data_IF_244907287106
#
_entry.id   IF_244907287106
#
_cell.length_a   1.000
_cell.length_b   1.000
_cell.length_c   1.000
_cell.angle_alpha   90.00
_cell.angle_beta   90.00
_cell.angle_gamma   90.00
#
_symmetry.space_group_name_H-M   'P 1'
#
loop_
_entity.id
_entity.type
_entity.pdbx_description
1 polymer ?
#
# COMPACT_ATOMS: atom_id res chain seq x y z
N UNK A 1 -5.12 9.19 -21.66
CA UNK A 1 -3.40 8.98 -22.03
C UNK A 1 -3.75 7.72 -20.92
N UNK A 2 -3.32 6.39 -22.08
CA UNK A 2 -3.21 5.33 -21.03
C UNK A 2 -1.88 4.98 -20.90
N UNK A 3 -1.27 4.56 -19.98
CA UNK A 3 -0.14 3.82 -19.57
C UNK A 3 0.29 2.92 -20.60
N UNK A 4 0.97 3.08 -21.31
CA UNK A 4 1.80 1.60 -21.82
C UNK A 4 3.10 1.61 -20.76
N UNK A 5 3.22 0.37 -19.99
CA UNK A 5 4.60 -0.38 -19.91
C UNK A 5 5.43 -0.33 -20.50
N UNK A 6 6.18 0.61 -20.54
CA UNK A 6 7.53 0.82 -20.92
C UNK A 6 8.59 -0.38 -20.02
N UNK A 7 8.74 -1.65 -21.30
CA UNK A 7 9.64 -2.58 -20.83
C UNK A 7 10.87 -2.02 -21.25
N UNK A 8 11.59 -1.87 -19.99
CA UNK A 8 12.90 -1.75 -20.46
C UNK A 8 13.64 -2.94 -20.58
N UNK A 9 14.04 -3.62 -21.86
CA UNK A 9 14.82 -5.45 -21.55
C UNK A 9 16.62 -4.00 -21.56
N UNK A 10 17.30 -5.01 -20.10
CA UNK A 10 18.68 -4.90 -20.52
C UNK A 10 19.00 -6.45 -20.41
N UNK A 11 19.74 -6.49 -21.75
CA UNK A 11 20.57 -7.73 -21.92
C UNK A 11 22.18 -7.32 -21.44
N UNK A 12 22.75 -8.15 -20.18
CA UNK A 12 24.20 -8.17 -20.34
C UNK A 12 23.92 -9.15 -19.70
N UNK A 13 24.64 -10.20 -20.73
CA UNK A 13 25.64 -11.01 -19.98
C UNK A 13 27.04 -11.04 -19.66
N UNK A 14 26.87 -11.13 -18.45
CA UNK A 14 28.78 -11.38 -18.52
C UNK A 14 29.33 -12.45 -17.50
N UNK A 15 29.66 -13.19 -17.61
CA UNK A 15 30.06 -14.99 -17.41
C UNK A 15 31.44 -14.44 -16.36
N UNK A 16 31.22 -14.68 -14.95
CA UNK A 16 32.32 -14.39 -14.28
C UNK A 16 32.70 -15.57 -13.32
N UNK A 17 32.94 -16.68 -13.78
CA UNK A 17 33.36 -17.71 -13.26
C UNK A 17 34.53 -17.67 -11.94
N UNK A 18 34.18 -17.49 -10.92
CA UNK A 18 34.49 -17.61 -9.51
C UNK A 18 34.44 -18.71 -8.88
N UNK A 19 35.88 -19.32 -8.65
CA UNK A 19 35.72 -20.47 -7.72
C UNK A 19 36.09 -19.95 -6.63
N UNK A 20 34.87 -20.24 -5.76
CA UNK A 20 35.46 -20.28 -3.84
C UNK A 20 35.15 -20.98 -3.16
N UNK A 21 36.13 -21.70 -2.54
CA UNK A 21 36.13 -22.63 -1.84
C UNK A 21 34.85 -22.87 -1.01
N UNK A 22 34.25 -23.72 -0.91
CA UNK A 22 33.47 -24.57 0.62
C UNK A 22 33.70 -24.44 1.75
N UNK A 23 33.77 -23.52 2.74
CA UNK A 23 33.57 -23.77 4.31
C UNK A 23 32.35 -24.13 4.26
N UNK A 24 32.10 -25.12 5.16
CA UNK A 24 30.49 -25.67 5.18
C UNK A 24 30.67 -25.25 7.11
N UNK A 25 30.13 -23.95 7.02
CA UNK A 25 30.13 -23.81 8.26
C UNK A 25 28.48 -23.64 8.22
N UNK A 26 27.37 -24.83 8.92
CA UNK A 26 26.37 -24.51 9.13
C UNK A 26 25.74 -23.23 10.21
N UNK A 27 25.85 -22.02 10.00
CA UNK A 27 25.73 -21.13 11.07
C UNK A 27 24.14 -20.87 10.70
N UNK A 28 23.33 -22.06 11.62
CA UNK A 28 21.94 -21.36 11.53
C UNK A 28 21.76 -19.95 11.77
N UNK A 29 21.18 -19.42 10.40
CA UNK A 29 20.86 -18.33 10.81
C UNK A 29 19.10 -17.85 11.22
N UNK A 30 19.74 -17.17 12.74
CA UNK A 30 18.75 -16.81 13.80
C UNK A 30 17.28 -16.67 12.51
N UNK A 31 16.34 -17.02 12.72
CA UNK A 31 15.16 -16.91 11.64
C UNK A 31 14.50 -15.40 12.53
N UNK A 32 14.34 -14.79 12.18
CA UNK A 32 13.79 -13.14 12.87
C UNK A 32 12.45 -13.24 13.32
N UNK A 33 12.23 -13.96 14.28
CA UNK A 33 10.43 -14.53 14.65
C UNK A 33 10.20 -12.83 14.68
N UNK A 34 9.28 -12.92 13.32
CA UNK A 34 8.15 -11.46 13.48
C UNK A 34 7.56 -11.37 14.40
N UNK A 35 8.11 -10.00 15.08
CA UNK A 35 7.23 -9.99 16.47
C UNK A 35 6.24 -9.35 16.16
N UNK A 36 5.06 -9.99 16.08
CA UNK A 36 3.45 -9.60 16.08
C UNK A 36 3.04 -8.41 16.84
N UNK A 37 3.08 -7.06 16.09
CA UNK A 37 2.56 -5.76 17.06
C UNK A 37 1.96 -6.24 17.97
N UNK A 38 1.74 -5.86 19.36
CA UNK A 38 0.68 -5.56 20.33
C UNK A 38 -0.58 -5.10 19.68
N UNK A 39 -1.33 -6.20 20.01
CA UNK A 39 -3.04 -5.53 19.40
C UNK A 39 -3.58 -4.25 19.86
N UNK A 40 -3.41 -3.18 20.82
CA UNK A 40 -3.12 -1.79 21.23
C UNK A 40 -2.83 -1.33 20.02
N UNK A 41 -1.46 -1.83 19.18
CA UNK A 41 -1.24 -0.97 18.13
C UNK A 41 -1.72 -1.19 16.94
N UNK A 42 -2.73 -2.07 16.90
CA UNK A 42 -3.56 -1.98 15.76
C UNK A 42 -5.00 -1.68 15.78
N UNK A 43 -5.54 -1.27 17.17
CA UNK A 43 -6.46 -1.03 17.00
C UNK A 43 -6.64 0.17 16.42
N UNK A 44 -5.95 1.14 16.24
CA UNK A 44 -6.24 2.76 15.56
C UNK A 44 -6.73 2.15 14.56
N UNK A 45 -6.20 1.58 14.02
CA UNK A 45 -6.45 1.28 12.14
C UNK A 45 -7.67 0.48 12.00
N UNK A 46 -8.21 -0.62 12.92
CA UNK A 46 -9.32 -1.07 12.36
C UNK A 46 -10.35 0.37 11.77
N UNK A 47 -11.04 -0.20 11.22
CA UNK A 47 -12.58 0.11 10.76
C UNK A 47 -12.79 0.32 9.17
N UNK A 48 -13.20 1.05 8.65
CA UNK A 48 -13.37 1.15 7.08
C UNK A 48 -12.70 3.10 6.89
N UNK A 49 -11.63 3.10 6.08
CA UNK A 49 -11.44 4.60 5.60
C UNK A 49 -11.38 4.31 4.02
N UNK A 50 -12.08 5.72 3.90
CA UNK A 50 -12.48 6.15 2.92
C UNK A 50 -11.56 7.34 1.86
N UNK A 51 -10.72 7.58 0.84
CA UNK A 51 -10.62 8.33 0.44
C UNK A 51 -11.70 9.04 -0.34
N UNK A 52 -12.31 10.48 -0.48
CA UNK A 52 -13.62 10.75 -1.37
C UNK A 52 -12.31 12.14 -2.27
N UNK A 53 -13.05 12.08 -3.25
CA UNK A 53 -12.72 13.26 -4.53
C UNK A 53 -13.72 13.50 -5.12
N UNK A 54 -14.19 15.29 -5.41
CA UNK A 54 -15.13 15.52 -5.57
C UNK A 54 -16.55 14.74 -5.18
N UNK A 55 -16.80 14.39 -4.28
CA UNK A 55 -17.77 13.78 -3.70
C UNK A 55 -18.06 12.15 -3.86
N UNK A 56 -16.89 11.54 -4.68
CA UNK A 56 -16.76 10.45 -5.08
C UNK A 56 -15.82 9.47 -4.63
N UNK A 57 -16.41 8.25 -4.03
CA UNK A 57 -15.39 7.28 -2.98
C UNK A 57 -14.14 7.15 -4.24
N UNK A 58 -12.98 7.26 -3.99
CA UNK A 58 -11.81 6.95 -5.02
C UNK A 58 -11.08 5.99 -4.47
N UNK A 59 -11.14 5.50 -3.19
CA UNK A 59 -10.50 4.57 -2.21
C UNK A 59 -11.24 4.24 -1.20
N UNK A 60 -11.01 2.83 -0.91
CA UNK A 60 -12.05 2.34 0.48
C UNK A 60 -11.00 1.05 1.21
N UNK A 61 -10.33 1.29 2.01
CA UNK A 61 -9.45 0.11 2.66
C UNK A 61 -10.19 -0.39 4.12
N UNK A 62 -10.23 -1.45 3.87
CA UNK A 62 -11.10 -2.50 4.84
C UNK A 62 -10.52 -2.85 5.44
N UNK A 63 -10.25 -2.60 6.94
CA UNK A 63 -9.16 -3.23 7.77
C UNK A 63 -9.99 -3.73 9.02
N UNK A 64 -9.62 -5.20 9.58
CA UNK A 64 -10.12 -5.50 10.75
C UNK A 64 -9.26 -6.65 11.76
N UNK A 65 -9.35 -7.08 12.72
CA UNK A 65 -8.48 -7.91 13.48
C UNK A 65 -8.94 -9.29 13.68
N UNK A 66 -7.96 -10.22 12.99
CA UNK A 66 -7.93 -11.24 12.91
C UNK A 66 -7.11 -12.28 13.81
N UNK A 67 -7.29 -12.43 14.78
CA UNK A 67 -6.61 -13.41 15.85
C UNK A 67 -5.37 -12.71 16.22
N UNK A 68 -5.59 -11.24 16.46
CA UNK A 68 -4.51 -10.52 17.07
C UNK A 68 -3.79 -9.77 15.93
N UNK A 69 -4.04 -10.36 14.66
CA UNK A 69 -3.01 -9.78 13.59
C UNK A 69 -4.43 -9.12 12.57
N UNK A 70 -3.44 -7.69 12.54
CA UNK A 70 -4.38 -6.70 10.89
C UNK A 70 -4.72 -7.16 9.63
N UNK A 71 -5.72 -7.25 8.83
CA UNK A 71 -5.82 -8.10 7.79
C UNK A 71 -7.17 -7.08 7.28
N UNK A 72 -7.18 -7.18 5.86
CA UNK A 72 -8.43 -6.15 5.28
C UNK A 72 -7.85 -6.53 3.62
N UNK A 73 -8.54 -5.04 3.03
CA UNK A 73 -8.93 -5.57 2.01
C UNK A 73 -8.69 -4.15 1.27
N UNK A 74 -8.78 -3.68 0.00
CA UNK A 74 -8.83 -2.46 -0.50
C UNK A 74 -9.69 -2.07 -1.85
N UNK A 75 -10.60 -1.76 -2.06
CA UNK A 75 -11.37 -1.19 -3.21
C UNK A 75 -11.46 0.29 -3.73
N UNK A 76 -10.38 0.07 -5.32
CA UNK A 76 -10.12 1.56 -5.83
C UNK A 76 -11.24 1.86 -6.88
N UNK A 77 -11.21 2.79 -7.33
CA UNK A 77 -12.28 3.57 -8.55
C UNK A 77 -10.75 3.41 -9.52
N UNK A 78 -11.18 3.58 -10.67
CA UNK A 78 -10.60 4.61 -12.01
C UNK A 78 -10.10 6.15 -11.83
N UNK A 79 -9.07 6.63 -11.59
CA UNK A 79 -8.73 8.02 -11.58
C UNK A 79 -7.59 7.91 -11.79
N UNK A 80 -7.09 9.70 -12.45
CA UNK A 80 -5.84 9.95 -12.71
C UNK A 80 -5.44 11.40 -11.68
N UNK A 81 -3.94 10.96 -11.64
CA UNK A 81 -3.13 12.12 -11.28
C UNK A 81 -2.41 13.43 -11.75
N UNK A 82 -2.70 14.34 -11.32
CA UNK A 82 -1.75 15.50 -12.35
C UNK A 82 -0.30 15.23 -11.33
N UNK A 83 0.35 14.55 -12.38
CA UNK A 83 2.20 14.44 -12.14
C UNK A 83 2.78 15.14 -12.50
N UNK A 84 2.28 16.07 -13.49
CA UNK A 84 3.24 17.15 -13.83
C UNK A 84 3.19 18.19 -13.56
N UNK A 85 2.34 18.21 -12.35
CA UNK A 85 2.27 19.35 -11.45
C UNK A 85 2.08 20.00 -10.19
N UNK A 86 0.73 18.77 -9.77
CA UNK A 86 0.43 19.15 -8.08
C UNK A 86 0.84 18.13 -7.43
N UNK A 87 0.59 16.71 -8.28
CA UNK A 87 0.56 15.31 -7.90
C UNK A 87 -0.67 14.75 -6.80
N UNK A 88 -1.75 15.54 -7.01
CA UNK A 88 -2.96 15.76 -6.99
C UNK A 88 -3.99 14.86 -7.43
N UNK A 89 -4.99 14.07 -6.87
CA UNK A 89 -6.02 13.45 -7.91
C UNK A 89 -6.68 14.41 -9.04
N UNK A 90 -6.56 14.56 -10.15
CA UNK A 90 -7.22 14.87 -11.19
C UNK A 90 -8.70 14.80 -11.50
N UNK A 91 -8.81 13.80 -12.13
CA UNK A 91 -10.09 13.07 -12.37
C UNK A 91 -10.56 11.55 -12.10
N UNK A 92 -11.97 11.59 -11.79
CA UNK A 92 -12.01 10.26 -11.65
C UNK A 92 -12.86 9.75 -12.86
N UNK A 93 -11.93 9.01 -13.58
CA UNK A 93 -12.43 8.40 -14.89
C UNK A 93 -13.61 7.35 -15.05
N UNK A 94 -13.79 6.30 -14.20
CA UNK A 94 -15.02 5.46 -13.50
C UNK A 94 -14.88 5.34 -12.08
N UNK A 95 -16.29 5.79 -11.75
CA UNK A 95 -16.51 5.95 -10.62
C UNK A 95 -16.67 4.76 -9.51
N UNK A 96 -16.55 3.61 -10.39
CA UNK A 96 -17.22 2.49 -9.93
C UNK A 96 -15.63 1.58 -9.25
N UNK A 97 -16.13 1.33 -7.75
CA UNK A 97 -14.91 0.99 -7.03
C UNK A 97 -14.78 -0.82 -7.38
N UNK A 98 -13.78 -1.41 -7.45
CA UNK A 98 -13.04 -2.44 -7.72
C UNK A 98 -13.59 -3.40 -6.76
N UNK A 99 -13.70 -4.69 -7.18
CA UNK A 99 -14.05 -5.83 -6.17
C UNK A 99 -12.83 -5.29 -4.87
N UNK A 100 -13.17 -5.94 -3.39
CA UNK A 100 -12.26 -5.56 -2.67
C UNK A 100 -11.49 -6.86 -2.85
N UNK A 101 -10.13 -6.13 -3.15
CA UNK A 101 -8.81 -7.44 -3.52
C UNK A 101 -8.10 -7.24 -1.65
N UNK A 102 -7.16 -8.54 -1.66
CA UNK A 102 -6.59 -8.16 -0.28
C UNK A 102 -5.36 -7.20 0.00
N UNK A 103 -5.08 -6.69 1.03
CA UNK A 103 -3.76 -6.19 1.51
C UNK A 103 -2.85 -7.31 2.27
N UNK A 104 -1.52 -7.06 1.69
CA UNK A 104 -0.41 -8.29 2.02
C UNK A 104 0.84 -7.54 2.83
N UNK A 105 2.00 -8.19 3.41
CA UNK A 105 2.55 -7.56 4.41
C UNK A 105 2.60 -6.12 4.69
N UNK A 106 1.70 -6.74 5.57
CA UNK A 106 0.93 -5.42 6.69
C UNK A 106 2.62 -4.90 8.19
N UNK A 107 2.73 -4.12 8.09
CA UNK A 107 3.39 -3.44 8.91
C UNK A 107 3.19 -2.51 9.61
N UNK A 108 2.78 -2.15 11.07
CA UNK A 108 2.31 -1.25 11.74
C UNK A 108 3.33 -0.66 13.09
N UNK A 109 3.74 0.47 12.69
CA UNK A 109 4.63 1.32 13.53
C UNK A 109 4.39 3.09 13.74
N UNK A 110 3.84 3.14 15.31
CA UNK A 110 3.48 3.98 15.76
C UNK A 110 1.81 4.25 14.79
N UNK A 111 1.60 5.53 14.25
CA UNK A 111 0.93 5.90 13.51
C UNK A 111 0.46 5.60 11.80
N UNK A 112 1.52 4.93 11.81
CA UNK A 112 1.66 4.39 10.40
C UNK A 112 1.66 3.00 10.07
N UNK A 113 0.67 2.50 8.96
CA UNK A 113 0.47 1.14 8.66
C UNK A 113 0.66 1.41 7.34
N UNK A 114 2.02 -0.09 6.53
CA UNK A 114 2.11 0.34 5.17
C UNK A 114 1.71 -1.01 4.98
N UNK A 115 1.35 -1.42 3.39
CA UNK A 115 0.98 -2.64 2.97
C UNK A 115 1.04 -2.97 1.69
N UNK A 116 1.05 -3.79 0.98
CA UNK A 116 1.03 -4.27 -0.26
C UNK A 116 0.06 -4.52 -0.93
N UNK A 117 -0.55 -3.81 -1.86
CA UNK A 117 -1.74 -4.89 -2.65
C UNK A 117 -1.60 -5.14 -4.40
N UNK A 118 -2.39 -6.31 -4.98
CA UNK A 118 -2.06 -6.43 -5.97
C UNK A 118 -3.05 -5.45 -6.71
N UNK A 119 -2.73 -5.16 -7.65
CA UNK A 119 -3.67 -4.03 -8.86
C UNK A 119 -4.15 -4.82 -9.51
N UNK A 120 -5.27 -5.01 -10.51
CA UNK A 120 -5.85 -5.71 -11.41
C UNK A 120 -5.00 -6.43 -12.62
N UNK A 121 -3.97 -4.82 -12.80
CA UNK A 121 -2.82 -5.23 -13.75
C UNK A 121 -1.90 -5.94 -13.29
N UNK A 122 -1.50 -6.75 -12.51
CA UNK A 122 -0.95 -7.31 -11.67
C UNK A 122 0.20 -7.49 -11.13
N UNK A 123 0.33 -5.87 -11.09
CA UNK A 123 1.61 -5.44 -10.45
C UNK A 123 1.47 -4.98 -8.87
N UNK A 124 2.60 -5.36 -8.32
CA UNK A 124 2.72 -5.01 -6.25
C UNK A 124 2.54 -3.33 -6.40
N UNK A 125 1.72 -2.69 -5.56
CA UNK A 125 1.48 -1.22 -5.07
C UNK A 125 2.31 -1.13 -3.51
N UNK A 126 3.39 -0.60 -2.91
CA UNK A 126 3.39 0.05 -1.75
C UNK A 126 2.54 0.78 -1.09
N UNK A 127 2.08 1.19 -0.37
CA UNK A 127 1.30 2.23 0.41
C UNK A 127 0.95 1.93 1.98
N UNK A 128 0.99 3.77 2.14
CA UNK A 128 1.23 3.45 3.82
C UNK A 128 -0.13 4.34 4.24
N UNK A 129 -0.59 4.02 5.41
CA UNK A 129 -1.57 4.71 5.43
C UNK A 129 -0.82 5.48 6.81
N UNK A 130 -1.11 6.77 6.63
CA UNK A 130 -0.67 7.79 8.43
C UNK A 130 -1.91 8.39 8.85
N UNK A 131 -1.71 7.81 10.05
CA UNK A 131 -3.14 8.51 10.67
C UNK A 131 -2.66 9.75 11.48
N UNK A 132 -3.23 11.03 11.08
CA UNK A 132 -3.07 12.41 10.82
C UNK A 132 -4.34 12.99 12.44
N UNK A 133 -5.23 12.07 12.64
CA UNK A 133 -5.96 12.23 13.73
C UNK A 133 -6.25 10.93 14.26
N UNK A 134 -7.60 10.75 15.04
CA UNK A 134 -8.68 9.76 15.96
C UNK A 134 -9.00 9.13 14.29
N UNK A 135 -9.67 9.68 13.71
CA UNK A 135 -10.68 9.40 12.66
C UNK A 135 -10.09 9.65 11.28
N UNK A 136 -8.79 10.43 11.06
CA UNK A 136 -8.31 11.17 9.80
C UNK A 136 -6.84 10.81 9.28
N UNK A 137 -6.65 10.43 8.49
CA UNK A 137 -4.99 9.94 7.96
C UNK A 137 -5.09 10.44 6.77
N UNK A 138 -4.29 9.46 5.76
CA UNK A 138 -3.65 9.98 4.94
C UNK A 138 -3.09 8.54 4.06
N UNK A 139 -3.25 8.15 2.61
CA UNK A 139 -2.88 7.22 1.91
C UNK A 139 -1.41 7.59 1.54
N UNK A 140 -0.54 7.43 1.71
CA UNK A 140 0.76 7.71 0.95
C UNK A 140 1.23 6.29 -0.05
N UNK A 141 1.48 6.79 -1.05
CA UNK A 141 2.21 5.63 -3.06
C UNK A 141 3.64 5.69 -1.89
N UNK A 142 4.27 4.37 -1.83
CA UNK A 142 5.45 4.48 -1.15
C UNK A 142 6.25 3.84 -2.24
N UNK A 143 7.73 4.31 -3.16
CA UNK A 143 8.01 3.64 -3.91
C UNK A 143 7.54 4.30 -5.47
N UNK A 144 7.26 5.68 -5.74
CA UNK A 144 6.66 6.35 -6.70
C UNK A 144 8.02 6.37 -7.02
N UNK A 145 8.09 6.17 -8.62
CA UNK A 145 9.56 6.90 -9.22
C UNK A 145 10.09 8.47 -8.66
N UNK A 146 11.45 8.52 -8.95
CA UNK A 146 11.72 9.52 -8.18
C UNK A 146 11.29 10.86 -9.07
N UNK A 147 10.82 10.87 -10.14
CA UNK A 147 10.38 11.71 -10.88
C UNK A 147 8.96 11.77 -11.22
N UNK A 148 8.32 11.22 -10.14
CA UNK A 148 6.43 11.16 -10.35
C UNK A 148 6.67 11.79 -8.93
N UNK A 149 6.02 13.32 -8.32
CA UNK A 149 5.41 13.71 -7.25
C UNK A 149 4.38 13.54 -6.70
N UNK A 150 3.47 12.30 -6.15
CA UNK A 150 2.32 12.07 -5.56
C UNK A 150 2.24 12.34 -4.51
N UNK A 151 1.32 13.27 -4.40
CA UNK A 151 0.28 13.89 -3.10
C UNK A 151 0.22 12.84 -1.96
N UNK A 152 0.05 13.07 -0.84
CA UNK A 152 -0.94 12.24 0.07
C UNK A 152 -2.22 12.50 0.18
N UNK A 153 -2.78 11.68 0.03
CA UNK A 153 -4.71 11.33 -0.35
C UNK A 153 -5.17 11.04 0.90
N UNK A 154 -5.84 12.28 1.15
CA UNK A 154 -6.59 12.41 2.39
C UNK A 154 -7.70 10.89 2.64
N UNK A 155 -7.74 10.39 4.12
CA UNK A 155 -8.49 9.73 4.53
C UNK A 155 -9.54 9.90 5.44
N UNK A 156 -10.56 9.57 5.46
CA UNK A 156 -11.10 9.76 6.61
C UNK A 156 -12.47 7.84 7.14
N UNK A 157 -12.12 7.76 8.59
CA UNK A 157 -12.60 6.57 9.44
C UNK A 157 -14.21 7.33 9.46
N UNK A 158 -14.93 6.07 8.79
CA UNK A 158 -16.57 5.87 8.57
C UNK A 158 -16.92 5.19 10.08
N UNK A 159 -17.17 6.07 11.02
CA UNK A 159 -17.77 5.80 11.82
C UNK A 159 -19.19 5.42 11.72
N UNK A 160 -19.73 4.01 11.65
CA UNK A 160 -21.17 3.85 11.70
C UNK A 160 -22.09 4.50 12.73
N UNK A 161 -23.00 5.54 11.76
CA UNK A 161 -23.55 6.04 13.00
C UNK A 161 -24.14 5.00 13.30
N UNK A 162 -24.08 4.82 15.03
CA UNK A 162 -25.02 4.01 15.82
C UNK A 162 -26.28 4.33 15.71
N UNK A 163 -27.24 3.41 15.21
CA UNK A 163 -28.79 3.81 15.22
C UNK A 163 -29.65 3.64 16.66
#
# INVERSE_FOLDING_TARGET
MVFKSLFWRISGVTVLTITALVFAGHRASPTLAQIKPPESAILPFIGTWTAVHAGTPIIVLHLRSEKGQLVGGIQVCSYSVNTETTGTVDVVTDPTLSKSLPINNIKVSGRSMSFDWKDPDGDYDHWRLELTGKNDGQIVWVGSPSDVRIQPIPVSKNIPKSR
#
